data_IF_925249390887
#
_entry.id   IF_925249390887
#
_cell.length_a   1.000
_cell.length_b   1.000
_cell.length_c   1.000
_cell.angle_alpha   90.00
_cell.angle_beta   90.00
_cell.angle_gamma   90.00
#
_symmetry.space_group_name_H-M   'P 1'
#
loop_
_entity.id
_entity.type
_entity.pdbx_description
1 polymer ?
#
# COMPACT_ATOMS: atom_id res chain seq x y z
N UNK A 1 0.60 5.16 5.55
CA UNK A 1 -1.08 5.71 6.09
C UNK A 1 -2.16 5.01 6.82
N UNK A 2 -1.84 3.47 6.51
CA UNK A 2 -2.91 2.56 7.20
C UNK A 2 -3.22 2.62 8.54
N UNK A 3 -3.97 2.74 8.71
CA UNK A 3 -4.69 2.82 10.37
C UNK A 3 -4.20 0.93 10.94
N UNK A 4 -3.98 1.18 11.50
CA UNK A 4 -2.76 -0.50 12.11
C UNK A 4 -3.85 -0.75 12.78
N UNK A 5 -4.40 -0.44 13.73
CA UNK A 5 -5.34 -1.61 14.49
C UNK A 5 -6.62 -2.12 13.36
N UNK A 6 -6.92 -1.33 12.56
CA UNK A 6 -7.88 -1.96 11.42
C UNK A 6 -7.66 -3.11 10.77
N UNK A 7 -6.06 -3.21 10.16
CA UNK A 7 -5.52 -4.22 9.21
C UNK A 7 -4.52 -5.44 10.09
N UNK A 8 -4.16 -5.34 11.50
CA UNK A 8 -3.24 -6.11 12.04
C UNK A 8 -3.78 -6.65 13.85
N UNK A 9 -3.65 -7.96 13.83
CA UNK A 9 -3.88 -8.40 14.78
C UNK A 9 -3.26 -8.76 15.96
N UNK A 10 -2.49 -7.11 16.90
CA UNK A 10 -1.23 -7.19 17.60
C UNK A 10 -1.16 -8.47 18.63
N UNK A 11 -2.16 -8.43 19.39
CA UNK A 11 -2.75 -9.83 20.16
C UNK A 11 -1.28 -11.15 19.61
N UNK A 12 -2.34 -11.60 18.58
CA UNK A 12 -1.79 -12.49 17.34
C UNK A 12 -0.06 -12.10 17.42
N UNK A 13 0.16 -11.34 16.26
CA UNK A 13 1.34 -10.78 16.15
C UNK A 13 2.40 -11.05 17.41
N UNK A 14 2.38 -10.50 18.57
CA UNK A 14 2.97 -10.40 19.74
C UNK A 14 3.10 -11.58 20.20
N UNK A 15 2.01 -12.60 20.43
CA UNK A 15 2.23 -14.38 20.65
C UNK A 15 2.79 -15.18 19.69
N UNK A 16 3.10 -14.75 18.91
CA UNK A 16 3.74 -15.64 17.48
C UNK A 16 4.96 -14.99 17.09
N UNK A 17 5.40 -13.92 17.62
CA UNK A 17 6.85 -13.12 17.76
C UNK A 17 6.79 -12.98 16.40
N UNK A 18 6.05 -12.06 15.86
CA UNK A 18 5.85 -11.34 14.57
C UNK A 18 5.78 -9.94 14.38
N UNK A 19 7.02 -9.23 14.00
CA UNK A 19 7.44 -8.15 14.32
C UNK A 19 6.08 -7.17 13.18
N UNK A 20 6.08 -6.24 13.18
CA UNK A 20 5.33 -5.10 12.81
C UNK A 20 6.08 -4.09 12.44
N UNK A 21 6.04 -3.64 11.52
CA UNK A 21 7.40 -2.73 10.60
C UNK A 21 6.15 -1.88 9.93
N UNK A 22 6.37 -0.50 9.28
CA UNK A 22 5.36 0.21 8.09
C UNK A 22 7.01 0.70 7.20
N UNK A 23 6.06 -0.21 6.05
CA UNK A 23 6.87 1.10 4.64
C UNK A 23 6.62 2.14 4.46
N UNK A 24 6.76 3.05 3.66
CA UNK A 24 6.88 4.56 3.22
C UNK A 24 6.02 4.14 1.93
N UNK A 25 6.01 3.43 1.17
CA UNK A 25 5.42 3.07 -0.08
C UNK A 25 3.19 2.83 0.62
N UNK A 26 3.08 3.30 -0.57
CA UNK A 26 1.40 3.00 0.00
C UNK A 26 0.79 1.36 -0.57
N UNK A 27 -0.25 1.21 -0.02
CA UNK A 27 -1.43 0.35 -0.37
C UNK A 27 -1.23 -0.69 0.93
N UNK A 28 -2.45 -1.81 0.98
CA UNK A 28 -2.70 -2.40 2.42
C UNK A 28 -1.37 -3.08 3.11
N UNK A 29 -1.59 -3.92 4.22
CA UNK A 29 -0.88 -4.45 5.18
C UNK A 29 -0.49 -5.84 4.36
N UNK A 30 0.64 -6.00 4.43
CA UNK A 30 1.22 -7.46 3.77
C UNK A 30 2.17 -8.12 5.08
N UNK A 31 1.98 -9.35 5.10
CA UNK A 31 2.64 -10.62 5.80
C UNK A 31 3.87 -10.76 4.91
N UNK A 32 5.34 -11.26 5.22
CA UNK A 32 6.20 -11.47 5.13
C UNK A 32 6.95 -12.54 5.73
N UNK A 33 7.45 -13.77 5.38
CA UNK A 33 8.27 -14.54 5.60
C UNK A 33 9.21 -15.12 4.82
N UNK A 34 9.96 -16.05 5.25
CA UNK A 34 11.09 -16.43 4.67
C UNK A 34 10.54 -17.53 2.92
N UNK A 35 9.46 -17.40 2.95
CA UNK A 35 8.80 -18.24 1.53
C UNK A 35 8.57 -17.15 0.56
N UNK A 36 8.66 -15.88 1.04
CA UNK A 36 8.58 -14.86 0.30
C UNK A 36 9.24 -14.38 -0.39
N UNK A 37 9.46 -14.16 -2.03
CA UNK A 37 10.54 -13.12 -2.60
C UNK A 37 9.84 -12.03 -3.06
N UNK A 38 10.64 -10.97 -2.36
CA UNK A 38 10.83 -9.32 -2.98
C UNK A 38 11.26 -9.12 -4.20
N UNK A 39 11.09 -8.76 -4.39
CA UNK A 39 11.81 -7.73 -5.68
C UNK A 39 11.45 -6.16 -5.70
N UNK A 40 12.24 -5.46 -5.98
CA UNK A 40 12.45 -3.79 -5.96
C UNK A 40 12.57 -3.44 -7.30
N UNK A 41 12.61 -2.06 -8.04
CA UNK A 41 13.08 -1.44 -8.94
C UNK A 41 12.74 -0.19 -8.75
N UNK A 42 13.78 0.46 -8.70
CA UNK A 42 14.53 1.72 -8.99
C UNK A 42 14.64 2.63 -9.54
N UNK A 43 14.05 3.82 -10.59
CA UNK A 43 13.99 4.36 -11.89
C UNK A 43 14.33 5.80 -11.48
N UNK A 44 14.83 6.18 -12.08
CA UNK A 44 14.80 7.94 -12.18
C UNK A 44 13.44 8.56 -11.76
N UNK A 45 13.10 9.63 -11.64
CA UNK A 45 11.87 10.15 -10.93
C UNK A 45 11.20 10.34 -12.75
N UNK A 46 9.86 10.38 -13.04
CA UNK A 46 9.22 10.87 -14.32
C UNK A 46 7.71 9.89 -13.67
N UNK A 47 6.83 9.75 -14.69
CA UNK A 47 5.41 9.55 -14.64
C UNK A 47 5.30 7.82 -13.69
N UNK A 48 5.28 7.46 -13.11
CA UNK A 48 4.86 6.27 -11.92
C UNK A 48 4.29 5.57 -12.85
N UNK A 49 2.80 5.65 -13.26
CA UNK A 49 1.84 4.96 -13.45
C UNK A 49 2.65 3.89 -14.73
N UNK A 50 3.21 4.33 -15.60
CA UNK A 50 3.85 3.60 -16.96
C UNK A 50 4.93 3.02 -16.45
N UNK A 51 5.67 3.50 -15.40
CA UNK A 51 6.55 2.18 -14.87
C UNK A 51 6.19 1.41 -13.91
N UNK A 52 4.96 1.75 -13.43
CA UNK A 52 4.27 0.56 -12.17
C UNK A 52 4.28 -0.80 -13.24
N UNK A 53 2.98 -0.09 -14.20
CA UNK A 53 2.32 -1.04 -15.08
C UNK A 53 3.40 -1.80 -15.99
N UNK A 54 4.48 -1.03 -16.09
CA UNK A 54 5.76 -2.21 -16.59
C UNK A 54 6.10 -3.20 -15.96
N UNK A 55 6.79 -2.43 -15.21
CA UNK A 55 7.22 -3.76 -13.77
C UNK A 55 5.80 -4.53 -13.65
N UNK A 56 4.90 -4.72 -12.98
CA UNK A 56 3.96 -5.71 -12.91
C UNK A 56 3.85 -6.95 -13.97
N UNK A 57 4.10 -5.84 -14.99
CA UNK A 57 3.77 -6.93 -16.44
C UNK A 57 4.74 -7.48 -16.31
N UNK A 58 6.32 -7.11 -16.22
CA UNK A 58 7.80 -7.41 -16.65
C UNK A 58 8.05 -9.28 -15.66
N UNK A 59 7.50 -8.61 -14.17
CA UNK A 59 7.15 -9.71 -13.24
C UNK A 59 6.59 -11.08 -13.75
N UNK A 60 5.15 -10.47 -14.31
CA UNK A 60 4.00 -11.38 -14.53
C UNK A 60 4.56 -12.16 -15.79
N UNK A 61 5.37 -12.10 -16.37
CA UNK A 61 5.88 -12.30 -17.85
C UNK A 61 7.17 -13.31 -17.34
N UNK A 62 8.05 -13.01 -16.27
CA UNK A 62 8.90 -13.44 -15.71
C UNK A 62 8.67 -14.74 -15.60
N UNK A 63 7.68 -14.94 -14.65
CA UNK A 63 6.72 -16.18 -13.84
C UNK A 63 5.69 -16.80 -15.02
N UNK A 64 5.65 -16.95 -16.03
CA UNK A 64 5.34 -17.44 -17.16
C UNK A 64 6.13 -17.92 -17.90
N UNK A 65 7.42 -17.40 -18.09
CA UNK A 65 8.73 -17.82 -18.90
C UNK A 65 8.96 -19.33 -18.15
N UNK A 66 9.24 -19.45 -16.85
CA UNK A 66 9.72 -20.03 -15.69
C UNK A 66 8.25 -21.57 -15.57
N UNK A 67 6.85 -21.13 -15.53
CA UNK A 67 6.07 -22.17 -15.97
C UNK A 67 5.09 -22.16 -15.19
N UNK A 68 4.65 -20.64 -13.52
CA UNK A 68 3.75 -20.17 -13.68
C UNK A 68 2.76 -19.49 -14.38
N UNK A 69 1.65 -20.21 -14.88
CA UNK A 69 0.10 -19.38 -15.60
C UNK A 69 -0.22 -17.84 -14.69
N UNK A 70 0.63 -16.71 -15.31
CA UNK A 70 0.06 -16.03 -14.15
C UNK A 70 -0.47 -14.60 -15.30
N UNK A 71 -1.12 -13.45 -14.50
CA UNK A 71 -1.97 -12.68 -15.30
C UNK A 71 -1.96 -11.23 -14.22
N UNK A 72 -2.11 -10.43 -15.25
CA UNK A 72 -2.13 -8.91 -14.10
C UNK A 72 -3.77 -8.36 -13.81
N UNK A 73 -3.71 -8.34 -12.34
CA UNK A 73 -5.11 -8.41 -12.43
C UNK A 73 -5.25 -7.13 -11.22
N UNK A 74 -7.03 -6.06 -11.61
CA UNK A 74 -6.81 -5.30 -10.61
C UNK A 74 -5.76 -4.07 -11.05
N UNK A 75 -5.55 -3.22 -9.65
CA UNK A 75 -4.96 -2.05 -10.04
C UNK A 75 -3.31 -2.74 -9.73
N UNK A 76 -2.79 -3.69 -8.87
CA UNK A 76 -1.45 -3.54 -8.18
C UNK A 76 -1.09 -5.33 -8.16
N UNK A 77 -2.53 -6.18 -8.19
CA UNK A 77 -2.15 -7.72 -8.31
C UNK A 77 -1.59 -8.39 -9.15
N UNK A 78 -0.77 -9.23 -9.24
CA UNK A 78 -0.41 -10.63 -9.84
C UNK A 78 -1.26 -11.59 -9.61
N UNK A 79 -2.26 -12.41 -9.87
CA UNK A 79 -2.77 -13.36 -9.81
C UNK A 79 -2.29 -15.28 -10.80
N UNK A 80 -2.54 -15.89 -10.90
CA UNK A 80 -2.77 -17.18 -11.54
C UNK A 80 -3.53 -17.31 -12.24
N UNK A 81 -3.79 -17.64 -13.73
CA UNK A 81 -4.67 -17.80 -14.22
C UNK A 81 -6.04 -19.01 -13.77
N UNK A 82 -6.63 -18.32 -13.48
CA UNK A 82 -7.61 -19.37 -12.45
C UNK A 82 -8.48 -18.79 -11.40
N UNK A 83 -7.38 -17.94 -10.73
CA UNK A 83 -7.31 -17.46 -9.63
C UNK A 83 -6.23 -17.59 -8.83
N UNK A 84 -6.77 -17.33 -7.39
CA UNK A 84 -5.56 -16.62 -6.64
C UNK A 84 -4.52 -16.23 -6.85
N UNK A 85 -4.30 -14.65 -5.24
CA UNK A 85 -3.24 -13.51 -5.73
C UNK A 85 -1.51 -14.56 -5.60
N UNK A 86 -0.82 -14.28 -5.98
CA UNK A 86 0.47 -14.68 -6.27
C UNK A 86 1.84 -13.34 -5.40
N UNK A 87 0.94 -12.37 -5.62
CA UNK A 87 1.83 -11.10 -5.72
C UNK A 87 1.50 -9.63 -5.57
N UNK A 88 1.37 -8.99 -4.59
CA UNK A 88 1.22 -7.78 -4.22
C UNK A 88 1.84 -6.78 -4.60
N UNK A 89 1.75 -5.58 -5.21
CA UNK A 89 2.73 -4.48 -5.80
C UNK A 89 2.66 -3.10 -5.38
N UNK A 90 3.81 -2.47 -4.70
CA UNK A 90 2.85 -1.28 -4.32
C UNK A 90 4.38 -0.69 -5.12
N UNK A 91 4.30 1.18 -4.92
CA UNK A 91 5.37 2.53 -5.60
C UNK A 91 5.15 2.93 -4.59
N UNK A 92 6.31 3.83 -4.47
CA UNK A 92 6.78 4.74 -3.72
C UNK A 92 7.26 6.06 -4.42
N UNK A 93 6.65 7.42 -4.57
CA UNK A 93 7.21 8.16 -5.75
C UNK A 93 8.10 9.13 -4.52
N UNK A 94 9.47 9.79 -5.50
CA UNK A 94 10.25 10.61 -4.77
C UNK A 94 10.03 11.60 -6.05
N UNK A 95 10.86 12.77 -5.45
CA UNK A 95 11.11 13.72 -6.00
C UNK A 95 12.42 13.64 -7.27
N UNK A 96 13.02 12.20 -6.77
CA UNK A 96 14.28 11.88 -7.68
C UNK A 96 14.25 11.45 -8.43
N UNK A 97 13.37 9.77 -7.60
CA UNK A 97 13.12 8.35 -8.03
C UNK A 97 12.08 7.74 -7.67
N UNK A 98 11.50 6.87 -8.53
CA UNK A 98 10.85 5.67 -8.18
C UNK A 98 11.21 4.72 -7.83
N UNK A 99 10.44 4.30 -6.47
CA UNK A 99 10.66 2.76 -6.63
C UNK A 99 9.83 1.69 -6.33
N UNK A 100 9.47 1.26 -7.29
CA UNK A 100 8.31 0.09 -7.57
C UNK A 100 8.83 -1.10 -6.70
N UNK A 101 7.93 -2.23 -5.92
CA UNK A 101 8.19 -3.23 -5.22
C UNK A 101 7.12 -4.13 -5.55
N UNK A 102 7.42 -5.45 -5.28
CA UNK A 102 6.23 -6.68 -5.16
C UNK A 102 7.05 -7.86 -4.22
N UNK A 103 6.07 -8.06 -3.39
CA UNK A 103 6.02 -9.20 -2.59
C UNK A 103 5.62 -10.69 -3.70
N UNK A 104 6.30 -11.35 -3.36
CA UNK A 104 5.59 -12.98 -4.32
C UNK A 104 5.63 -13.97 -3.42
N UNK A 105 4.62 -14.77 -3.60
CA UNK A 105 4.00 -15.72 -2.41
C UNK A 105 4.40 -16.68 -2.74
N UNK A 106 5.90 -17.38 -2.32
CA UNK A 106 5.91 -18.92 -2.60
C UNK A 106 6.07 -19.46 -1.54
N UNK A 107 5.99 -20.07 -0.55
CA UNK A 107 5.51 -21.01 0.60
C UNK A 107 5.69 -20.26 1.73
N UNK A 108 4.64 -18.89 1.90
CA UNK A 108 4.31 -18.32 3.04
C UNK A 108 3.33 -19.08 3.67
N UNK A 109 3.69 -19.28 5.03
CA UNK A 109 3.22 -19.69 6.32
C UNK A 109 1.51 -18.62 6.59
N UNK A 110 0.48 -19.87 5.46
CA UNK A 110 -0.87 -19.24 5.82
C UNK A 110 -1.35 -19.01 7.20
N UNK A 111 -1.04 -19.53 7.85
CA UNK A 111 -1.74 -19.76 8.99
C UNK A 111 -1.01 -18.43 9.68
N UNK A 112 -0.10 -18.15 9.94
CA UNK A 112 0.58 -16.89 10.71
C UNK A 112 0.12 -15.95 9.94
N UNK A 113 0.18 -15.91 8.71
CA UNK A 113 -0.54 -14.48 7.50
C UNK A 113 -1.69 -14.13 8.32
N UNK A 114 -2.90 -15.37 8.35
CA UNK A 114 -4.10 -15.21 8.08
C UNK A 114 -4.49 -14.58 9.77
N UNK A 115 -3.64 -15.52 10.85
CA UNK A 115 -3.79 -14.73 12.25
C UNK A 115 -2.99 -13.65 12.70
N UNK A 116 -2.06 -12.89 11.63
CA UNK A 116 -1.48 -11.57 11.87
C UNK A 116 -2.65 -10.33 11.34
N UNK A 117 -3.50 -10.96 9.84
CA UNK A 117 -4.08 -9.76 9.27
C UNK A 117 -5.63 -9.55 9.81
N UNK A 118 -6.04 -8.65 9.66
CA UNK A 118 -7.37 -8.52 10.00
C UNK A 118 -7.47 -8.22 8.79
N UNK A 119 -8.77 -8.73 8.20
CA UNK A 119 -9.05 -8.25 6.26
C UNK A 119 -10.09 -7.24 6.61
N UNK A 120 -10.14 -6.24 5.71
CA UNK A 120 -11.25 -5.42 5.37
C UNK A 120 -12.78 -6.30 4.85
N UNK A 121 -13.43 -6.12 5.70
CA UNK A 121 -14.67 -7.23 4.90
C UNK A 121 -14.99 -6.13 3.59
N UNK A 122 -15.18 -5.10 3.56
CA UNK A 122 -15.36 -4.43 1.86
C UNK A 122 -14.49 -5.07 1.38
N UNK A 123 -13.23 -5.05 0.97
CA UNK A 123 -12.22 -5.57 0.43
C UNK A 123 -12.32 -7.15 -0.31
N UNK A 124 -12.88 -7.81 0.68
CA UNK A 124 -13.18 -9.49 0.55
C UNK A 124 -14.29 -9.59 -0.21
N UNK A 125 -15.58 -8.57 0.27
CA UNK A 125 -16.52 -8.64 -0.76
C UNK A 125 -16.45 -8.31 -2.05
N UNK A 126 -15.85 -7.03 -2.29
CA UNK A 126 -15.68 -6.70 -3.40
C UNK A 126 -14.72 -6.76 -4.86
N UNK A 127 -14.04 -8.26 -3.93
CA UNK A 127 -13.67 -9.16 -5.15
C UNK A 127 -14.14 -10.32 -5.26
N UNK A 128 -15.33 -10.62 -4.85
CA UNK A 128 -16.07 -12.22 -4.54
C UNK A 128 -15.63 -13.23 -3.68
N UNK A 129 -14.61 -13.26 -2.72
CA UNK A 129 -13.85 -13.44 -1.80
C UNK A 129 -14.46 -13.76 -0.40
N UNK A 130 -14.82 -14.95 -0.05
CA UNK A 130 -15.09 -15.28 1.59
C UNK A 130 -13.98 -14.76 2.57
N UNK A 131 -12.28 -15.16 2.43
CA UNK A 131 -11.68 -15.19 3.11
C UNK A 131 -10.14 -14.92 2.32
N UNK A 132 -9.32 -14.34 3.17
CA UNK A 132 -8.03 -14.28 2.88
C UNK A 132 -7.27 -15.59 2.25
N UNK A 133 -7.34 -16.54 3.32
CA UNK A 133 -7.12 -17.85 2.29
C UNK A 133 -7.35 -18.37 1.01
N UNK A 134 -9.18 -17.66 0.38
CA UNK A 134 -9.32 -18.22 -0.73
C UNK A 134 -9.02 -17.45 -2.10
N UNK A 135 -8.14 -16.22 -1.46
CA UNK A 135 -8.05 -15.17 -2.29
C UNK A 135 -6.25 -15.28 -2.84
N UNK A 136 -5.42 -15.91 -2.03
CA UNK A 136 -3.93 -16.46 -2.37
C UNK A 136 -3.86 -17.74 -2.80
N UNK A 137 -3.03 -17.74 -3.36
CA UNK A 137 -2.25 -19.20 -4.40
C UNK A 137 -0.76 -19.02 -4.05
N UNK A 138 -0.08 -20.05 -3.90
CA UNK A 138 1.62 -20.18 -3.21
C UNK A 138 1.78 -20.49 -4.86
N UNK A 139 2.94 -20.00 -5.23
CA UNK A 139 4.05 -20.35 -5.95
C UNK A 139 4.41 -21.75 -6.15
N UNK A 140 4.80 -22.22 -5.19
CA UNK A 140 5.81 -23.88 -4.56
C UNK A 140 4.47 -25.29 -5.14
N UNK A 141 3.06 -24.44 -5.12
CA UNK A 141 2.49 -25.26 -5.91
C UNK A 141 1.95 -25.44 -7.45
N UNK A 142 2.60 -24.45 -7.99
CA UNK A 142 2.92 -24.54 -9.62
C UNK A 142 4.36 -24.45 -10.33
N UNK A 143 5.13 -24.34 -9.31
CA UNK A 143 6.59 -24.62 -10.12
C UNK A 143 7.49 -25.80 -8.82
N UNK A 144 7.89 -26.52 -9.88
CA UNK A 144 9.09 -27.72 -9.21
C UNK A 144 9.89 -27.41 -8.80
N UNK A 145 10.45 -26.07 -8.35
CA UNK A 145 11.94 -26.45 -7.66
C UNK A 145 11.50 -25.32 -6.70
N UNK A 146 12.43 -25.41 -5.40
CA UNK A 146 12.21 -24.77 -4.07
C UNK A 146 12.80 -22.72 -4.53
N UNK A 147 12.14 -21.80 -3.52
CA UNK A 147 11.90 -20.69 -3.50
C UNK A 147 13.54 -20.14 -4.16
N UNK A 148 15.24 -20.99 -3.83
CA UNK A 148 16.62 -20.29 -4.13
C UNK A 148 16.07 -19.87 -5.81
N UNK A 149 15.57 -21.24 -6.43
CA UNK A 149 15.64 -21.29 -7.30
C UNK A 149 15.10 -20.58 -8.42
N UNK A 150 13.75 -20.06 -8.01
CA UNK A 150 13.22 -19.02 -8.24
C UNK A 150 13.94 -17.85 -8.21
N UNK A 151 14.59 -17.47 -7.21
CA UNK A 151 15.22 -16.76 -6.80
C UNK A 151 16.22 -16.52 -8.34
N UNK A 152 16.98 -16.89 -8.50
CA UNK A 152 18.11 -17.66 -9.72
C UNK A 152 17.62 -17.17 -10.76
N UNK A 153 16.11 -17.40 -11.32
CA UNK A 153 15.63 -17.71 -12.29
C UNK A 153 14.96 -16.29 -12.91
N UNK A 154 14.36 -15.92 -11.75
CA UNK A 154 13.66 -14.34 -11.91
C UNK A 154 15.12 -13.55 -11.88
N UNK A 155 15.93 -13.39 -10.89
CA UNK A 155 17.40 -12.41 -11.50
C UNK A 155 17.91 -12.87 -12.60
N UNK A 156 17.84 -13.98 -13.61
CA UNK A 156 18.82 -13.72 -14.97
C UNK A 156 17.47 -13.56 -15.89
N UNK A 157 16.00 -13.64 -15.65
CA UNK A 157 15.54 -13.01 -16.58
C UNK A 157 15.40 -11.17 -16.43
N UNK A 158 15.09 -10.91 -15.15
CA UNK A 158 15.18 -9.31 -14.47
C UNK A 158 16.12 -8.53 -14.73
N UNK A 159 17.28 -8.76 -14.53
CA UNK A 159 18.59 -8.34 -14.79
C UNK A 159 19.57 -8.66 -15.55
N UNK A 160 20.70 -8.31 -15.78
CA UNK A 160 21.71 -8.42 -16.83
C UNK A 160 23.19 -7.95 -15.87
N UNK A 161 23.12 -7.70 -15.15
CA UNK A 161 24.58 -6.88 -14.28
C UNK A 161 23.97 -6.86 -13.01
N UNK A 162 24.91 -7.48 -12.09
CA UNK A 162 24.95 -7.80 -10.81
C UNK A 162 26.22 -6.06 -9.80
N UNK A 163 25.93 -5.70 -8.68
CA UNK A 163 26.43 -5.06 -8.07
C UNK A 163 26.69 -5.93 -6.69
N UNK A 164 27.63 -6.04 -5.96
CA UNK A 164 27.98 -6.59 -4.95
C UNK A 164 28.29 -5.01 -4.05
N UNK A 165 27.16 -5.55 -2.65
CA UNK A 165 27.47 -4.65 -1.89
C UNK A 165 28.78 -4.50 -0.87
N UNK A 166 28.83 -3.61 -0.13
CA UNK A 166 30.42 -2.81 0.20
C UNK A 166 30.20 -3.21 1.68
N UNK A 167 30.86 -3.18 2.77
CA UNK A 167 30.93 -3.51 4.06
C UNK A 167 30.10 -2.08 4.54
N UNK A 168 30.71 -1.02 3.86
CA UNK A 168 30.49 0.62 4.30
C UNK A 168 28.90 0.47 3.70
N UNK A 169 28.37 0.16 2.70
CA UNK A 169 27.01 0.03 1.96
C UNK A 169 25.96 -0.83 3.12
N UNK A 170 26.75 -1.68 3.58
CA UNK A 170 25.92 -2.82 4.50
C UNK A 170 25.73 -1.69 5.92
N UNK A 171 26.97 -1.30 6.73
CA UNK A 171 26.79 -0.44 7.57
C UNK A 171 25.67 0.52 7.38
N UNK A 172 25.51 1.45 6.16
CA UNK A 172 24.13 1.88 5.80
C UNK A 172 22.97 1.88 6.00
N UNK A 173 22.98 0.79 5.57
CA UNK A 173 21.36 -0.13 5.39
C UNK A 173 21.12 -0.53 6.66
N UNK A 174 21.84 -1.26 7.82
CA UNK A 174 21.79 -0.92 9.02
C UNK A 174 20.88 0.51 9.66
N UNK A 175 22.03 1.56 9.77
CA UNK A 175 21.38 2.85 10.34
C UNK A 175 20.30 2.88 9.68
N UNK A 176 20.07 2.96 8.49
CA UNK A 176 18.27 3.13 7.97
C UNK A 176 17.25 2.52 8.03
N UNK A 177 18.07 1.27 7.97
CA UNK A 177 16.89 -0.26 9.04
C UNK A 177 16.42 0.27 10.04
N UNK A 178 17.36 0.78 11.02
CA UNK A 178 17.13 1.22 12.94
C UNK A 178 16.03 2.55 12.59
N UNK A 179 15.78 3.04 11.57
CA UNK A 179 14.45 4.17 11.56
C UNK A 179 13.77 3.39 11.54
N UNK A 180 13.21 2.37 11.00
CA UNK A 180 11.86 1.34 11.18
C UNK A 180 11.29 0.76 11.82
N UNK A 181 12.38 0.77 13.16
CA UNK A 181 11.78 -0.31 14.22
C UNK A 181 11.51 1.14 15.81
N UNK A 182 11.14 2.52 14.86
CA UNK A 182 10.83 3.49 15.93
C UNK A 182 9.72 3.79 15.90
N UNK A 183 8.63 3.90 16.95
CA UNK A 183 7.35 3.67 17.46
C UNK A 183 6.47 4.68 16.36
N UNK A 184 7.64 6.00 16.74
CA UNK A 184 7.01 6.87 15.57
C UNK A 184 6.57 6.45 14.26
N UNK A 185 7.55 5.89 13.71
CA UNK A 185 7.93 5.61 12.15
C UNK A 185 6.49 4.20 12.64
N UNK A 186 6.34 3.46 13.33
CA UNK A 186 5.38 2.11 12.89
C UNK A 186 4.20 3.04 13.52
N UNK A 187 3.67 3.75 14.55
CA UNK A 187 2.19 3.80 15.16
C UNK A 187 2.13 5.25 14.68
N UNK A 188 3.19 6.39 13.51
CA UNK A 188 2.58 7.25 13.92
C UNK A 188 2.77 8.34 15.13
N UNK A 189 1.90 9.58 14.31
CA UNK A 189 1.47 10.89 15.67
C UNK A 189 0.24 10.22 16.09
N UNK A 190 -0.32 10.16 17.16
CA UNK A 190 -1.73 9.82 17.79
C UNK A 190 -2.17 11.26 17.50
N UNK A 191 -3.36 11.35 16.34
CA UNK A 191 -4.23 12.28 16.88
C UNK A 191 -5.58 12.24 17.16
N UNK A 192 -6.04 12.91 18.16
CA UNK A 192 -7.31 13.47 18.61
C UNK A 192 -8.39 13.76 17.84
N UNK A 193 -8.22 13.59 16.45
CA UNK A 193 -9.54 13.96 15.97
C UNK A 193 -11.46 13.79 16.66
N UNK A 194 -11.55 14.47 16.12
CA UNK A 194 -13.22 15.33 16.49
C UNK A 194 -14.08 14.61 15.31
N UNK A 195 -13.45 14.16 14.12
CA UNK A 195 -14.16 13.23 12.92
C UNK A 195 -13.70 12.78 12.60
N UNK A 196 -14.05 11.39 11.97
CA UNK A 196 -13.19 10.50 11.14
C UNK A 196 -14.25 10.28 10.36
N UNK A 197 -14.08 10.21 8.51
CA UNK A 197 -14.91 9.92 7.60
C UNK A 197 -13.89 8.90 6.62
N UNK A 198 -14.31 8.28 6.35
CA UNK A 198 -13.70 6.92 5.38
C UNK A 198 -14.77 6.76 3.93
N UNK A 199 -14.07 6.36 2.87
CA UNK A 199 -14.81 5.31 2.19
C UNK A 199 -13.76 4.93 1.21
N UNK A 200 -14.50 3.76 0.45
CA UNK A 200 -13.65 2.98 -0.62
C UNK A 200 -13.90 3.40 -1.79
N UNK A 201 -13.01 3.77 -2.80
CA UNK A 201 -13.16 4.65 -4.09
C UNK A 201 -12.42 3.17 -4.93
N UNK A 202 -13.10 3.36 -6.32
CA UNK A 202 -12.88 2.23 -6.85
C UNK A 202 -11.54 2.75 -7.49
N UNK A 203 -11.03 1.89 -7.31
CA UNK A 203 -9.00 1.96 -8.74
C UNK A 203 -8.28 2.58 -7.65
N UNK A 204 -8.82 3.62 -6.76
CA UNK A 204 -8.10 4.56 -5.64
C UNK A 204 -7.96 3.48 -4.39
N UNK A 205 -8.82 2.85 -3.61
CA UNK A 205 -8.47 2.44 -1.98
C UNK A 205 -9.02 3.19 -1.27
N UNK A 206 -9.09 2.28 0.01
CA UNK A 206 -9.72 2.85 0.89
C UNK A 206 -9.04 4.82 1.55
N UNK A 207 -9.60 5.73 1.82
CA UNK A 207 -9.16 7.29 1.86
C UNK A 207 -10.27 7.48 3.25
N UNK A 208 -9.17 7.68 3.97
CA UNK A 208 -9.69 7.94 5.89
C UNK A 208 -8.84 9.68 5.77
N UNK A 209 -10.37 10.32 6.43
CA UNK A 209 -10.23 11.95 6.69
C UNK A 209 -10.16 11.78 8.27
N UNK A 210 -8.98 12.07 9.26
CA UNK A 210 -9.35 12.49 10.70
C UNK A 210 -9.09 14.17 10.59
N UNK A 211 -10.07 14.79 11.32
CA UNK A 211 -10.68 15.93 11.32
C UNK A 211 -10.89 16.58 12.75
N UNK A 212 -9.91 17.34 13.08
CA UNK A 212 -10.23 18.00 13.91
C UNK A 212 -10.94 19.36 14.00
N UNK A 213 -11.72 20.19 14.58
CA UNK A 213 -12.45 21.25 14.76
C UNK A 213 -12.02 22.64 15.53
N UNK A 214 -12.04 23.40 15.24
CA UNK A 214 -12.26 24.65 16.19
C UNK A 214 -13.16 25.56 15.90
N UNK A 215 -14.54 25.32 16.48
CA UNK A 215 -15.42 25.79 16.12
C UNK A 215 -16.14 25.48 14.26
N UNK A 216 -16.31 25.95 13.42
CA UNK A 216 -16.46 25.49 11.99
C UNK A 216 -15.17 25.28 11.37
N UNK A 217 -14.15 25.74 11.81
CA UNK A 217 -12.76 26.00 10.91
C UNK A 217 -12.08 24.34 11.33
N UNK A 218 -11.27 23.84 10.46
CA UNK A 218 -10.67 23.13 10.09
C UNK A 218 -9.59 23.06 10.78
N UNK A 219 -8.60 22.78 11.77
CA UNK A 219 -7.24 23.29 12.75
C UNK A 219 -6.71 21.70 12.67
N UNK A 220 -6.95 20.81 12.51
CA UNK A 220 -5.92 19.85 12.32
C UNK A 220 -6.70 18.49 11.34
N UNK A 221 -5.85 17.99 10.46
CA UNK A 221 -6.00 17.30 8.99
C UNK A 221 -4.97 16.25 9.17
N UNK A 222 -5.84 14.95 9.49
CA UNK A 222 -4.96 14.01 9.01
C UNK A 222 -5.25 12.92 7.93
N UNK A 223 -4.78 11.80 6.77
CA UNK A 223 -4.80 11.42 6.00
C UNK A 223 -4.32 10.12 6.23
N UNK A 224 -5.60 8.67 6.58
CA UNK A 224 -4.79 7.61 6.02
C UNK A 224 -5.67 6.88 4.85
N UNK A 225 -5.27 5.45 5.06
CA UNK A 225 -5.87 4.34 3.69
C UNK A 225 -4.71 3.78 3.12
N UNK A 226 -5.31 2.79 2.35
CA UNK A 226 -4.48 2.11 1.26
C UNK A 226 -4.27 1.93 -0.04
N UNK A 227 -4.64 3.91 -0.63
CA UNK A 227 -4.12 4.46 -1.43
C UNK A 227 -2.84 4.38 -1.87
N UNK A 228 -2.03 4.99 -2.94
CA UNK A 228 -0.97 4.84 -3.79
C UNK A 228 -0.51 6.49 -4.30
N UNK A 229 -0.20 7.23 -3.08
CA UNK A 229 0.56 8.35 -3.75
C UNK A 229 1.36 8.77 -4.96
N UNK A 230 1.20 9.87 -5.63
CA UNK A 230 1.58 9.67 -6.98
C UNK A 230 2.63 11.58 -6.85
N UNK A 231 2.12 12.29 -6.31
CA UNK A 231 2.94 13.84 -5.98
C UNK A 231 4.12 13.86 -5.47
N UNK A 232 4.76 14.96 -6.02
CA UNK A 232 6.01 14.77 -5.01
C UNK A 232 5.97 15.11 -3.77
N UNK A 233 5.44 15.51 -3.30
CA UNK A 233 5.08 16.02 -1.76
C UNK A 233 3.84 15.01 -0.89
N UNK A 234 3.91 14.28 0.26
CA UNK A 234 3.40 13.60 0.39
C UNK A 234 1.61 13.78 0.73
N UNK A 235 0.81 13.30 0.17
CA UNK A 235 -0.71 13.49 -0.03
C UNK A 235 -1.41 14.51 1.31
N UNK A 236 -0.67 13.73 2.60
CA UNK A 236 -1.56 14.45 3.82
C UNK A 236 -0.99 16.12 3.72
N UNK A 237 0.40 16.06 3.63
CA UNK A 237 1.03 17.45 3.56
C UNK A 237 0.24 18.85 2.13
N UNK A 238 -0.30 17.67 1.77
CA UNK A 238 -0.78 18.59 0.29
C UNK A 238 -2.30 18.66 0.94
N UNK A 239 -3.09 18.00 1.18
CA UNK A 239 -4.44 18.15 1.89
C UNK A 239 -4.22 19.41 3.17
N UNK A 240 -3.37 18.99 4.07
CA UNK A 240 -3.23 19.96 4.63
C UNK A 240 -3.13 21.39 4.81
N UNK A 241 -2.09 21.39 3.65
CA UNK A 241 -1.74 22.87 3.49
C UNK A 241 -3.19 23.72 2.25
N UNK A 242 -3.90 23.05 1.76
CA UNK A 242 -4.73 23.02 0.68
C UNK A 242 -5.94 23.60 1.78
N UNK A 243 -6.41 22.57 3.41
CA UNK A 243 -8.02 23.11 3.89
C UNK A 243 -7.63 23.59 5.53
N UNK A 244 -6.41 23.16 6.09
CA UNK A 244 -6.45 23.47 7.18
C UNK A 244 -6.21 25.14 7.43
N UNK A 245 -7.38 25.41 8.19
CA UNK A 245 -7.83 27.30 8.48
C UNK A 245 -8.97 27.41 7.98
N UNK A 246 -9.54 26.51 7.50
CA UNK A 246 -10.70 26.41 6.34
C UNK A 246 -11.77 26.51 6.73
N UNK A 247 -12.87 27.33 6.67
CA UNK A 247 -14.10 26.66 7.16
C UNK A 247 -15.22 25.30 7.12
N UNK A 248 -15.28 24.14 7.53
CA UNK A 248 -15.74 22.86 6.81
C UNK A 248 -17.29 22.96 6.60
N UNK A 249 -17.27 23.82 5.32
CA UNK A 249 -18.30 24.08 4.62
C UNK A 249 -18.04 23.34 3.22
N UNK A 250 -19.10 22.73 2.56
CA UNK A 250 -18.85 22.11 1.48
C UNK A 250 -18.50 23.13 -0.21
N UNK A 251 -18.96 24.55 -0.08
CA UNK A 251 -18.09 25.50 -1.06
C UNK A 251 -16.94 25.59 -0.85
N UNK A 252 -16.53 26.06 -0.06
CA UNK A 252 -15.46 26.35 0.84
C UNK A 252 -13.99 25.08 0.19
N UNK A 253 -14.09 23.80 0.42
CA UNK A 253 -13.49 22.72 0.60
C UNK A 253 -13.80 22.33 -1.00
N UNK A 254 -14.78 22.64 -2.04
CA UNK A 254 -15.06 21.91 -3.32
C UNK A 254 -14.06 22.99 -4.12
N UNK A 255 -14.04 24.78 -3.80
CA UNK A 255 -12.93 25.47 -4.49
C UNK A 255 -11.49 25.02 -4.42
N UNK A 256 -10.99 24.80 -3.24
CA UNK A 256 -9.56 24.33 -2.62
C UNK A 256 -9.56 22.82 -3.34
N UNK A 257 -9.93 21.56 -3.28
CA UNK A 257 -10.35 20.55 -4.22
C UNK A 257 -10.02 20.88 -5.25
N UNK A 258 -10.37 21.96 -6.40
CA UNK A 258 -10.41 21.74 -7.56
C UNK A 258 -9.37 22.50 -8.38
N UNK A 259 -8.44 23.29 -7.39
CA UNK A 259 -7.04 23.74 -7.13
C UNK A 259 -6.25 22.97 -6.96
N UNK A 260 -6.21 21.58 -5.61
CA UNK A 260 -5.58 20.63 -4.83
C UNK A 260 -5.56 20.18 -6.55
N UNK A 261 -6.19 19.29 -7.31
CA UNK A 261 -6.30 18.70 -7.93
C UNK A 261 -5.81 17.12 -7.38
N UNK A 262 -7.06 16.61 -6.25
CA UNK A 262 -6.69 15.31 -5.67
C UNK A 262 -6.08 13.95 -6.57
N UNK A 263 -6.33 14.50 -7.37
CA UNK A 263 -5.61 13.15 -8.84
C UNK A 263 -4.39 13.38 -8.91
N UNK A 264 -3.22 14.71 -8.63
CA UNK A 264 -2.41 14.38 -8.80
C UNK A 264 -1.48 14.17 -7.45
N UNK A 265 -1.84 14.26 -6.41
CA UNK A 265 -1.42 13.61 -5.05
C UNK A 265 -1.64 12.13 -4.92
N UNK A 266 -2.85 11.66 -5.03
CA UNK A 266 -3.36 10.33 -5.18
C UNK A 266 -4.13 9.69 -5.92
N UNK A 267 -3.62 8.77 -6.70
CA UNK A 267 -3.90 7.61 -7.74
C UNK A 267 -5.18 7.57 -8.18
N UNK A 268 -5.95 7.98 -8.33
CA UNK A 268 -7.72 7.97 -9.01
C UNK A 268 -8.08 8.31 -7.69
N UNK A 269 -8.25 9.63 -7.39
CA UNK A 269 -8.93 10.15 -6.40
C UNK A 269 -9.29 11.16 -6.88
N UNK A 270 -10.54 12.34 -6.90
CA UNK A 270 -11.29 13.07 -7.81
C UNK A 270 -11.72 14.23 -6.90
N UNK A 271 -11.79 15.14 -7.12
CA UNK A 271 -12.06 16.08 -5.43
C UNK A 271 -14.10 15.55 -6.00
N UNK A 272 -15.01 14.95 -6.53
CA UNK A 272 -16.22 14.26 -5.75
C UNK A 272 -16.45 13.40 -4.79
N UNK A 273 -14.97 12.46 -5.27
CA UNK A 273 -14.97 11.62 -4.34
C UNK A 273 -14.30 11.93 -2.63
N UNK A 274 -13.39 13.08 -2.54
CA UNK A 274 -13.42 13.40 -1.58
C UNK A 274 -14.55 14.56 -1.43
N UNK A 275 -14.84 15.15 -1.70
CA UNK A 275 -16.51 15.67 -0.94
C UNK A 275 -17.37 14.72 -0.47
N UNK A 276 -17.54 12.99 -0.86
CA UNK A 276 -18.49 12.81 -0.77
C UNK A 276 -17.80 11.61 0.87
N UNK A 277 -16.55 11.67 0.46
CA UNK A 277 -16.05 11.11 2.36
C UNK A 277 -16.50 12.04 3.28
N UNK A 278 -16.07 13.22 3.11
CA UNK A 278 -16.06 14.35 3.90
C UNK A 278 -17.69 14.61 4.38
N UNK A 279 -18.34 14.55 3.78
CA UNK A 279 -19.89 15.33 3.89
C UNK A 279 -20.98 14.18 3.91
N UNK A 280 -20.58 13.31 3.48
CA UNK A 280 -21.86 11.65 3.24
C UNK A 280 -21.74 11.56 4.29
N UNK A 281 -20.63 10.82 5.14
CA UNK A 281 -21.11 9.84 6.67
C UNK A 281 -20.79 10.54 7.94
N UNK A 282 -21.40 12.49 7.44
CA UNK A 282 -21.38 13.25 8.58
C UNK A 282 -22.97 12.80 9.39
N UNK A 283 -23.63 12.44 8.02
CA UNK A 283 -25.60 12.41 8.38
C UNK A 283 -25.78 10.87 9.50
N UNK A 284 -25.07 10.48 10.00
CA UNK A 284 -25.61 9.31 10.23
C UNK A 284 -24.90 9.49 11.73
N UNK A 285 -24.45 9.94 12.50
CA UNK A 285 -24.10 10.38 14.21
C UNK A 285 -24.89 11.11 14.36
N UNK A 286 -25.82 11.59 14.09
CA UNK A 286 -26.82 12.29 14.55
C UNK A 286 -28.15 12.51 14.68
N UNK A 287 -28.84 10.71 14.48
CA UNK A 287 -29.93 10.70 14.70
C UNK A 287 -30.13 9.63 16.15
#
# INVERSE_FOLDING_TARGET
NQTLHKEINFDFCKQQGIDVLRRKSGGGTVYADWGNLMTSLITPAGSVEPIFTAYVHQISDGLNRIGAPTEVSGRNDITLKGGGKICGNAFYHLARHNIVHGTMLYDTQMDLMIGALNPDPDKLESQGVKSVRSRIALLKDYLPFGVDVLRQKMRSILTDRSIKLTIDDLAEIRKIEATYYTKEMIFGQTSKATTVCSDRIEGCGRVEFSITLRGSIIDELRLGGDFFEVGDKSAEASFQEALIGLPFSREEITEKLNELKPQANIRKLEAKDVLHILFHNTNEKNK
#
